data_IF_910055801628
#
_entry.id   IF_910055801628
#
_cell.length_a   1.000
_cell.length_b   1.000
_cell.length_c   1.000
_cell.angle_alpha   90.00
_cell.angle_beta   90.00
_cell.angle_gamma   90.00
#
_symmetry.space_group_name_H-M   'P 1'
#
loop_
_entity.id
_entity.type
_entity.pdbx_description
1 polymer ?
#
# COMPACT_ATOMS: atom_id res chain seq x y z
N UNK A 1 -12.88 3.16 29.61
CA UNK A 1 -11.56 2.33 28.34
C UNK A 1 -11.75 2.54 27.04
N UNK A 2 -10.38 2.76 26.66
CA UNK A 2 -10.69 3.07 25.10
C UNK A 2 -10.41 2.33 24.43
N UNK A 3 -10.72 1.45 23.34
CA UNK A 3 -10.92 0.20 22.19
C UNK A 3 -9.27 0.62 21.22
N UNK A 4 -8.50 -0.11 21.43
CA UNK A 4 -7.42 -0.19 20.07
C UNK A 4 -8.00 0.10 18.54
N UNK A 5 -7.64 0.82 18.30
CA UNK A 5 -8.02 1.15 16.32
C UNK A 5 -7.02 -0.18 16.29
N UNK A 6 -7.48 -0.69 15.09
CA UNK A 6 -7.11 -1.73 13.84
C UNK A 6 -6.92 -0.82 12.65
N UNK A 7 -5.56 -0.74 12.28
CA UNK A 7 -5.00 -0.30 10.84
C UNK A 7 -5.79 -1.39 10.06
N UNK A 8 -6.71 -1.97 8.83
CA UNK A 8 -6.53 -2.34 7.63
C UNK A 8 -5.63 -2.16 6.34
N UNK A 9 -4.86 -2.53 6.28
CA UNK A 9 -3.86 -3.10 5.40
C UNK A 9 -4.09 -4.07 4.27
N UNK A 10 -3.94 -3.26 2.81
CA UNK A 10 -3.93 -4.16 1.31
C UNK A 10 -2.03 -4.45 0.98
N UNK A 11 -1.66 -5.12 0.80
CA UNK A 11 -0.62 -5.06 0.07
C UNK A 11 -0.98 -5.43 -1.67
N UNK A 12 -0.36 -4.94 -2.42
CA UNK A 12 -0.18 -4.87 -3.73
C UNK A 12 1.10 -5.51 -4.33
N UNK A 13 1.53 -6.38 -4.62
CA UNK A 13 3.07 -6.43 -5.20
C UNK A 13 3.20 -8.27 -5.65
N UNK A 14 3.98 -7.59 -6.90
CA UNK A 14 3.73 -9.25 -7.67
C UNK A 14 5.10 -10.14 -7.34
N UNK A 15 5.85 -9.34 -6.35
CA UNK A 15 7.02 -10.04 -5.83
C UNK A 15 6.67 -11.09 -4.63
N UNK A 16 6.78 -12.23 -4.90
CA UNK A 16 5.42 -12.94 -3.88
C UNK A 16 6.30 -12.90 -2.23
N UNK A 17 8.00 -13.51 -2.29
CA UNK A 17 8.63 -13.13 -1.24
C UNK A 17 8.67 -12.01 -0.09
N UNK A 18 8.72 -10.96 -1.38
CA UNK A 18 8.73 -9.58 -0.77
C UNK A 18 7.66 -9.10 -0.20
N UNK A 19 6.26 -9.99 -0.65
CA UNK A 19 5.05 -8.93 -0.60
C UNK A 19 4.81 -10.31 0.98
N UNK A 20 5.06 -11.62 0.99
CA UNK A 20 4.77 -11.74 2.54
C UNK A 20 5.59 -11.75 3.68
N UNK A 21 7.00 -11.30 2.85
CA UNK A 21 8.06 -10.76 4.05
C UNK A 21 7.27 -9.48 5.20
N UNK A 22 6.72 -8.65 4.09
CA UNK A 22 6.72 -7.36 4.39
C UNK A 22 4.81 -7.70 5.34
N UNK A 23 4.08 -8.36 5.22
CA UNK A 23 3.05 -8.71 5.36
C UNK A 23 3.30 -9.46 6.97
N UNK A 24 4.22 -10.14 6.78
CA UNK A 24 4.62 -10.54 8.64
C UNK A 24 5.51 -9.57 9.38
N UNK A 25 5.82 -8.85 8.84
CA UNK A 25 6.38 -7.12 9.57
C UNK A 25 5.22 -6.53 9.77
N UNK A 26 4.43 -6.74 8.77
CA UNK A 26 3.43 -5.27 9.82
C UNK A 26 2.49 -6.08 10.23
N UNK A 27 1.92 -7.72 10.83
CA UNK A 27 1.51 -7.93 11.26
C UNK A 27 2.07 -8.17 12.82
N UNK A 28 2.73 -8.34 12.83
CA UNK A 28 3.70 -8.09 14.31
C UNK A 28 3.25 -7.21 15.15
N UNK A 29 2.92 -5.85 14.28
CA UNK A 29 2.31 -4.49 14.90
C UNK A 29 0.88 -4.77 15.44
N UNK A 30 0.42 -4.53 16.91
CA UNK A 30 -0.69 -4.90 17.16
C UNK A 30 -2.00 -4.13 17.01
N UNK A 31 -1.71 -2.84 16.09
CA UNK A 31 -2.81 -2.14 15.84
C UNK A 31 -2.87 -1.85 13.88
N UNK A 32 -2.29 -3.23 13.88
CA UNK A 32 -2.05 -3.29 12.12
C UNK A 32 -2.39 -5.06 11.67
N UNK A 33 -3.55 -5.22 10.95
CA UNK A 33 -3.93 -6.37 10.07
C UNK A 33 -3.69 -6.22 8.90
N UNK A 34 -3.10 -6.95 8.35
CA UNK A 34 -3.17 -7.00 7.12
C UNK A 34 -4.47 -7.92 6.25
N UNK A 35 -5.55 -7.13 5.06
CA UNK A 35 -6.63 -8.21 5.54
C UNK A 35 -6.54 -8.57 3.84
N UNK A 36 -5.85 -7.72 3.39
CA UNK A 36 -5.85 -8.13 1.49
C UNK A 36 -4.19 -8.19 0.78
N UNK A 37 -4.09 -9.18 0.20
CA UNK A 37 -2.38 -9.34 -0.36
C UNK A 37 -3.11 -9.34 -1.92
N UNK A 38 -2.21 -8.99 -3.15
CA UNK A 38 -2.48 -8.96 -4.34
C UNK A 38 -1.16 -9.26 -5.16
N UNK A 39 -1.14 -10.04 -6.21
CA UNK A 39 0.22 -9.94 -6.93
C UNK A 39 -0.15 -9.71 -8.01
N UNK A 40 -1.25 -8.97 -8.70
CA UNK A 40 -1.53 -8.06 -9.64
C UNK A 40 -2.85 -7.36 -9.45
N UNK A 41 -3.27 -6.59 -10.76
CA UNK A 41 -4.38 -5.56 -10.78
C UNK A 41 -5.64 -6.36 -10.40
N UNK A 42 -5.35 -7.27 -11.57
CA UNK A 42 -6.87 -8.16 -11.42
C UNK A 42 -7.05 -8.68 -9.70
N UNK A 43 -6.55 -9.52 -9.27
CA UNK A 43 -6.35 -9.60 -7.88
C UNK A 43 -6.64 -8.06 -6.53
N UNK A 44 -6.05 -7.54 -7.06
CA UNK A 44 -6.46 -6.26 -5.87
C UNK A 44 -7.79 -5.95 -6.34
N UNK A 45 -8.47 -6.02 -7.78
CA UNK A 45 -9.40 -5.21 -7.86
C UNK A 45 -11.06 -6.48 -7.48
N UNK A 46 -10.45 -7.98 -7.14
CA UNK A 46 -11.18 -8.90 -6.75
C UNK A 46 -11.65 -8.67 -4.99
N UNK A 47 -10.40 -7.69 -4.66
CA UNK A 47 -10.72 -7.06 -3.36
C UNK A 47 -10.96 -5.53 -2.83
N UNK A 48 -10.95 -4.96 -3.86
CA UNK A 48 -11.74 -3.59 -3.74
C UNK A 48 -12.48 -3.16 -2.73
N UNK A 49 -13.63 -4.25 -2.87
CA UNK A 49 -14.59 -4.31 -1.46
C UNK A 49 -14.22 -4.43 -0.42
N UNK A 50 -13.00 -4.56 0.06
CA UNK A 50 -12.70 -4.86 1.53
C UNK A 50 -12.52 -3.04 2.39
N UNK A 51 -12.78 -3.08 3.26
CA UNK A 51 -12.44 -1.43 4.01
C UNK A 51 -10.99 -1.86 4.33
N UNK A 52 -10.45 -0.48 4.18
CA UNK A 52 -8.91 0.03 4.31
C UNK A 52 -9.12 1.56 4.74
N UNK A 53 -7.52 0.98 5.50
CA UNK A 53 -7.11 2.36 5.66
C UNK A 53 -5.95 2.64 5.27
N UNK A 54 -5.23 1.49 4.83
CA UNK A 54 -3.51 2.07 3.79
C UNK A 54 -4.00 0.20 2.78
N UNK A 55 -3.16 1.17 2.03
CA UNK A 55 -2.83 0.39 0.34
C UNK A 55 -1.36 1.02 0.32
N UNK A 56 -0.33 -0.45 0.04
CA UNK A 56 0.78 0.13 -0.20
C UNK A 56 0.95 -1.03 -1.92
N UNK A 57 1.66 0.23 -2.62
CA UNK A 57 1.57 -0.61 -4.00
C UNK A 57 2.75 -0.62 -4.36
N UNK A 58 3.07 -1.51 -5.30
CA UNK A 58 4.10 -1.73 -6.71
C UNK A 58 3.16 -1.00 -7.76
N UNK A 59 4.06 -0.17 -8.50
CA UNK A 59 3.52 0.47 -9.75
C UNK A 59 3.74 -0.63 -11.09
N UNK A 60 4.92 -1.35 -10.58
CA UNK A 60 5.27 -2.24 -11.47
C UNK A 60 4.50 -3.87 -11.39
N UNK A 61 3.36 -3.79 -11.93
CA UNK A 61 2.78 -5.53 -11.80
C UNK A 61 2.55 -5.95 -12.98
N UNK A 62 2.54 -7.04 -13.23
CA UNK A 62 2.71 -7.82 -14.25
C UNK A 62 1.40 -7.59 -15.84
N UNK A 63 0.41 -7.38 -15.02
CA UNK A 63 -0.96 -7.42 -15.99
C UNK A 63 -1.12 -5.33 -15.90
N UNK A 64 -0.54 -4.83 -15.80
CA UNK A 64 -0.53 -3.41 -16.11
C UNK A 64 0.20 -2.05 -15.24
N UNK A 65 -0.22 -0.88 -14.97
CA UNK A 65 0.44 -0.09 -14.14
C UNK A 65 -0.13 0.20 -12.95
N UNK A 66 0.43 -0.38 -12.06
CA UNK A 66 -0.26 0.23 -10.12
C UNK A 66 -1.10 1.78 -10.18
N UNK A 67 -0.52 2.40 -10.96
CA UNK A 67 -1.30 3.67 -11.07
C UNK A 67 -2.58 3.72 -11.41
N UNK A 68 -3.11 3.00 -12.02
CA UNK A 68 -4.63 3.17 -12.40
C UNK A 68 -5.39 2.06 -11.26
N UNK A 69 -4.74 1.76 -10.31
CA UNK A 69 -5.51 1.01 -9.42
C UNK A 69 -5.76 2.06 -7.76
N UNK A 70 -4.88 3.60 -7.98
CA UNK A 70 -4.76 4.48 -7.30
C UNK A 70 -6.29 5.13 -7.21
N UNK A 71 -7.03 5.48 -8.33
CA UNK A 71 -8.05 6.09 -8.39
C UNK A 71 -9.13 4.74 -8.34
N UNK A 72 -9.41 3.69 -8.39
CA UNK A 72 -9.92 2.58 -8.07
C UNK A 72 -10.29 2.55 -6.50
N UNK A 73 -9.26 2.39 -5.99
CA UNK A 73 -9.07 2.76 -4.16
C UNK A 73 -9.53 3.46 -3.66
N UNK A 74 -9.49 5.03 -4.16
CA UNK A 74 -10.04 6.02 -3.57
C UNK A 74 -11.87 5.95 -4.07
N UNK A 75 -12.22 5.66 -5.34
CA UNK A 75 -13.59 5.48 -5.09
C UNK A 75 -14.04 4.77 -4.30
N UNK A 76 -13.21 3.43 -3.84
CA UNK A 76 -13.89 2.63 -2.68
C UNK A 76 -14.03 2.89 -1.75
N UNK A 77 -12.40 3.27 -1.52
CA UNK A 77 -12.27 4.10 0.46
C UNK A 77 -12.36 5.03 0.56
N UNK A 78 -13.07 6.07 0.39
CA UNK A 78 -12.62 7.48 0.23
C UNK A 78 -11.35 8.34 1.43
N UNK A 79 -11.38 7.62 2.20
CA UNK A 79 -10.28 8.42 3.43
C UNK A 79 -9.17 7.16 3.49
N UNK A 80 -9.00 6.27 2.40
CA UNK A 80 -7.82 5.71 2.16
C UNK A 80 -6.22 6.81 2.14
N UNK A 81 -5.55 6.06 2.78
CA UNK A 81 -3.95 6.40 2.61
C UNK A 81 -3.48 5.77 1.41
N UNK A 82 -2.56 5.88 0.78
CA UNK A 82 -1.99 5.06 -0.25
C UNK A 82 -0.65 5.33 -0.33
N UNK A 83 0.11 4.37 0.07
CA UNK A 83 1.80 4.25 0.16
C UNK A 83 2.26 3.69 -1.58
N UNK A 84 3.02 3.93 -2.45
CA UNK A 84 3.49 3.85 -3.26
C UNK A 84 5.22 3.35 -3.33
N UNK A 85 5.50 2.18 -3.32
CA UNK A 85 6.79 1.29 -3.14
C UNK A 85 7.70 1.32 -4.76
N UNK A 86 8.62 1.78 -4.66
CA UNK A 86 9.04 2.08 -6.61
C UNK A 86 10.05 1.72 -6.33
N UNK A 87 11.20 1.17 -7.76
CA UNK A 87 12.61 1.36 -7.28
C UNK A 87 13.09 2.32 -8.53
N UNK A 88 12.02 3.34 -8.90
CA UNK A 88 11.98 4.56 -9.68
C UNK A 88 12.19 5.90 -8.81
N UNK A 89 12.78 6.72 -8.70
CA UNK A 89 12.26 8.20 -7.90
C UNK A 89 13.25 9.39 -8.36
N UNK A 90 13.13 9.17 -9.93
CA UNK A 90 13.88 9.98 -9.90
C UNK A 90 12.43 11.60 -10.55
N UNK A 91 13.10 12.74 -10.59
CA UNK A 91 11.84 13.31 -10.01
C UNK A 91 10.22 13.70 -10.99
N UNK A 92 11.13 13.74 -12.26
CA UNK A 92 9.35 13.23 -12.99
C UNK A 92 8.48 12.18 -12.46
N UNK A 93 8.91 11.25 -12.49
CA UNK A 93 8.40 9.99 -11.99
C UNK A 93 8.27 10.00 -10.60
N UNK A 94 8.53 10.14 -9.72
CA UNK A 94 8.00 10.84 -8.26
C UNK A 94 6.74 12.34 -8.40
N UNK A 95 6.97 13.28 -9.26
CA UNK A 95 5.86 14.45 -9.55
C UNK A 95 4.27 13.49 -9.85
N UNK A 96 4.75 12.29 -10.93
CA UNK A 96 3.46 11.65 -11.49
C UNK A 96 3.03 10.44 -10.72
N UNK A 97 3.52 9.99 -9.94
CA UNK A 97 2.86 9.20 -9.11
C UNK A 97 2.43 10.32 -7.93
N UNK A 98 2.58 11.17 -7.46
CA UNK A 98 1.89 12.43 -6.41
C UNK A 98 0.82 12.63 -7.05
N UNK A 99 0.77 12.90 -8.18
CA UNK A 99 -0.19 13.53 -9.22
C UNK A 99 -1.37 12.31 -9.42
N UNK A 100 -1.07 11.17 -9.57
CA UNK A 100 -1.85 9.90 -9.56
C UNK A 100 -2.77 9.62 -7.95
N UNK A 101 -2.42 10.82 -7.62
CA UNK A 101 -2.87 10.55 -5.72
C UNK A 101 -2.54 9.71 -4.77
N UNK A 102 -1.24 8.98 -5.04
CA UNK A 102 -0.24 8.67 -3.57
C UNK A 102 0.00 9.73 -3.00
N UNK A 103 -0.23 9.37 -1.44
CA UNK A 103 0.50 10.01 -0.13
C UNK A 103 1.40 9.97 0.21
N UNK A 104 2.38 9.05 -0.28
CA UNK A 104 3.65 9.25 0.10
C UNK A 104 3.77 8.08 -0.81
N UNK A 105 5.60 8.29 -1.26
CA UNK A 105 6.33 7.28 -2.25
C UNK A 105 7.78 7.06 -1.14
N UNK A 106 8.15 5.88 -1.04
CA UNK A 106 9.25 5.16 -0.67
C UNK A 106 10.31 4.43 -1.83
N UNK A 107 11.53 4.45 -1.45
CA UNK A 107 12.02 3.48 -2.19
C UNK A 107 11.92 2.13 -2.13
N UNK A 108 11.71 1.41 -3.31
CA UNK A 108 11.55 -0.66 -2.59
C UNK A 108 12.64 -1.14 -1.89
N UNK A 109 13.70 -0.39 -1.82
CA UNK A 109 15.08 -0.67 -0.91
C UNK A 109 14.85 -0.44 0.14
N UNK A 110 13.89 1.02 0.59
CA UNK A 110 14.09 0.51 1.80
C UNK A 110 13.71 0.06 2.80
N UNK A 111 14.68 0.00 4.08
CA UNK A 111 14.28 -0.98 5.28
C UNK A 111 12.70 -1.30 5.37
N UNK A 112 12.48 -2.36 5.62
CA UNK A 112 11.23 -2.97 6.00
C UNK A 112 10.58 -1.62 6.89
N UNK A 113 11.34 -1.76 8.63
CA UNK A 113 10.96 -0.97 9.23
C UNK A 113 10.58 0.84 9.11
N UNK A 114 11.41 0.74 8.25
CA UNK A 114 10.91 1.94 7.52
C UNK A 114 9.93 2.13 7.09
N UNK A 115 9.27 1.32 6.00
CA UNK A 115 8.14 1.03 5.46
C UNK A 115 7.15 0.81 6.46
N UNK A 116 7.30 -0.04 7.52
CA UNK A 116 6.39 -0.43 8.89
C UNK A 116 6.15 1.03 9.47
N UNK A 117 6.67 2.01 9.41
CA UNK A 117 6.65 3.72 10.33
C UNK A 117 5.86 4.43 9.43
N UNK A 118 6.09 4.28 8.05
CA UNK A 118 5.37 5.08 6.97
C UNK A 118 3.95 4.65 6.85
N UNK A 119 3.96 3.16 6.96
CA UNK A 119 2.22 2.74 7.21
C UNK A 119 1.24 3.24 8.27
N UNK A 120 2.53 2.88 9.74
CA UNK A 120 1.77 3.84 10.79
C UNK A 120 1.39 5.29 10.35
N UNK A 121 2.72 5.86 10.33
CA UNK A 121 2.03 7.25 10.12
C UNK A 121 0.98 7.32 9.28
N UNK A 122 1.04 7.12 8.26
CA UNK A 122 -0.41 7.18 6.92
C UNK A 122 -1.91 6.92 7.96
N UNK A 123 -1.49 5.56 8.75
CA UNK A 123 -3.00 4.87 9.01
C UNK A 123 -3.34 6.29 10.16
N UNK A 124 -2.62 7.03 10.82
CA UNK A 124 -2.84 7.50 11.92
C UNK A 124 -3.48 8.92 10.92
N UNK A 125 -3.16 9.56 10.20
CA UNK A 125 -3.94 10.72 9.57
C UNK A 125 -5.49 10.81 9.82
#
# INVERSE_FOLDING_TARGET
>A
MSAIRIFRVMLVEDHAAFRQSLAALLSREPDIEVVAQAGSLAQARDVLDTPLDVAVLDLSLPDGDGRDLIGELRQTNAGISILVLTVMLGPGHLDEVLKAGADAVLHKVASPPTIVEEVRRLAGQ
#
